data_IF_525725337472
#
_entry.id   IF_525725337472
#
_cell.length_a   1.000
_cell.length_b   1.000
_cell.length_c   1.000
_cell.angle_alpha   90.00
_cell.angle_beta   90.00
_cell.angle_gamma   90.00
#
_symmetry.space_group_name_H-M   'P 1'
#
loop_
_entity.id
_entity.type
_entity.pdbx_description
1 polymer ?
#
# COMPACT_ATOMS: atom_id res chain seq x y z
N UNK A 1 -29.23 41.65 -15.97
CA UNK A 1 -29.01 41.03 -17.33
C UNK A 1 -27.45 40.63 -16.82
N UNK A 2 -27.00 41.61 -16.21
CA UNK A 2 -25.19 41.44 -15.77
C UNK A 2 -24.96 40.45 -14.84
N UNK A 3 -25.92 40.17 -14.09
CA UNK A 3 -25.91 39.47 -12.67
C UNK A 3 -26.33 38.10 -12.82
N UNK A 4 -26.88 38.01 -13.34
CA UNK A 4 -26.95 36.35 -13.94
C UNK A 4 -25.73 35.56 -14.92
N UNK A 5 -25.05 36.53 -15.66
CA UNK A 5 -23.57 36.05 -16.37
C UNK A 5 -22.77 35.84 -14.79
N UNK A 6 -22.99 36.85 -14.14
CA UNK A 6 -22.09 36.27 -12.75
C UNK A 6 -22.23 35.27 -11.96
N UNK A 7 -23.68 34.78 -11.68
CA UNK A 7 -23.86 34.00 -11.18
C UNK A 7 -23.63 32.27 -11.79
N UNK A 8 -23.94 32.70 -13.33
CA UNK A 8 -23.45 31.18 -14.31
C UNK A 8 -21.85 31.11 -13.63
N UNK A 9 -21.13 32.58 -14.15
CA UNK A 9 -19.49 32.16 -13.87
C UNK A 9 -19.17 32.09 -12.33
N UNK A 10 -19.78 32.35 -11.02
CA UNK A 10 -19.52 31.74 -10.43
C UNK A 10 -19.24 30.31 -10.14
N UNK A 11 -20.77 30.01 -10.51
CA UNK A 11 -21.37 28.32 -10.01
C UNK A 11 -19.99 27.53 -10.78
N UNK A 12 -19.32 27.80 -12.02
CA UNK A 12 -18.79 27.45 -13.00
C UNK A 12 -17.28 27.08 -12.21
N UNK A 13 -17.00 27.94 -11.64
CA UNK A 13 -15.71 28.33 -11.13
C UNK A 13 -15.61 27.89 -9.35
N UNK A 14 -16.51 27.22 -9.26
CA UNK A 14 -17.36 26.52 -8.03
C UNK A 14 -17.15 25.15 -8.40
N UNK A 15 -17.42 24.48 -9.35
CA UNK A 15 -17.54 23.33 -9.86
C UNK A 15 -15.87 22.92 -10.02
N UNK A 16 -15.22 23.77 -10.68
CA UNK A 16 -13.81 24.12 -11.30
C UNK A 16 -12.81 24.07 -9.96
N UNK A 17 -13.18 24.34 -8.67
CA UNK A 17 -11.93 24.47 -7.22
C UNK A 17 -13.04 23.77 -6.28
N UNK A 18 -13.66 22.74 -6.67
CA UNK A 18 -14.07 22.08 -6.04
C UNK A 18 -13.01 20.55 -6.30
N UNK A 19 -12.17 20.10 -5.41
CA UNK A 19 -11.62 18.90 -6.17
C UNK A 19 -12.46 17.95 -6.49
N UNK A 20 -11.87 18.21 -7.82
CA UNK A 20 -12.42 16.97 -8.77
C UNK A 20 -12.55 15.50 -7.90
N UNK A 21 -13.46 15.38 -6.89
CA UNK A 21 -13.86 13.67 -7.00
C UNK A 21 -14.05 12.71 -8.07
N UNK A 22 -13.15 12.83 -8.84
CA UNK A 22 -12.93 11.94 -10.03
C UNK A 22 -12.09 11.10 -9.04
N UNK A 23 -12.63 9.76 -8.67
CA UNK A 23 -11.97 8.60 -8.60
C UNK A 23 -10.55 8.51 -8.28
N UNK A 24 -9.77 8.84 -7.44
CA UNK A 24 -8.40 8.67 -6.87
C UNK A 24 -8.58 7.29 -6.39
N UNK A 25 -8.19 6.87 -7.48
CA UNK A 25 -8.06 4.98 -7.30
C UNK A 25 -7.06 5.09 -5.91
N UNK A 26 -7.26 4.72 -4.81
CA UNK A 26 -6.01 4.48 -3.63
C UNK A 26 -4.77 3.35 -5.05
N UNK A 27 -3.93 4.10 -4.51
CA UNK A 27 -2.57 3.98 -5.42
C UNK A 27 -1.79 3.39 -3.94
N UNK A 28 -0.30 2.18 -4.13
CA UNK A 28 0.51 2.22 -3.39
C UNK A 28 1.45 3.36 -3.34
N UNK A 29 1.54 3.19 -1.96
CA UNK A 29 2.25 4.51 -1.94
C UNK A 29 3.89 4.68 -2.34
N UNK A 30 4.24 5.59 -2.82
CA UNK A 30 5.74 5.21 -3.14
C UNK A 30 6.65 5.15 -2.18
N UNK A 31 6.64 5.25 -1.06
CA UNK A 31 7.55 4.53 0.06
C UNK A 31 7.00 3.15 -0.21
N UNK A 32 6.06 2.92 0.38
CA UNK A 32 6.05 1.26 0.03
C UNK A 32 6.20 0.43 -1.26
N UNK A 33 6.00 0.82 -2.47
CA UNK A 33 7.04 0.62 -4.23
C UNK A 33 8.71 0.72 -4.00
N UNK A 34 9.06 1.94 -3.35
CA UNK A 34 10.43 1.34 -2.91
C UNK A 34 10.79 0.58 -2.01
N UNK A 35 10.49 0.24 -0.85
CA UNK A 35 10.90 -0.68 -0.01
C UNK A 35 10.64 -1.97 -0.84
N UNK A 36 9.82 -2.21 -1.40
CA UNK A 36 9.43 -3.18 -2.50
C UNK A 36 10.30 -3.98 -3.13
N UNK A 37 11.02 -2.99 -3.76
CA UNK A 37 11.59 -2.65 -5.01
C UNK A 37 13.42 -3.38 -4.43
N UNK A 38 13.22 -2.54 -3.31
CA UNK A 38 14.52 -3.13 -2.53
C UNK A 38 14.76 -4.40 -2.39
N UNK A 39 13.39 -5.07 -1.85
CA UNK A 39 13.47 -6.25 -1.51
C UNK A 39 13.37 -7.35 -3.16
N UNK A 40 13.00 -6.85 -3.82
CA UNK A 40 12.70 -7.88 -4.73
C UNK A 40 14.18 -7.90 -5.42
N UNK A 41 15.11 -6.36 -5.58
CA UNK A 41 16.49 -6.66 -5.98
C UNK A 41 17.24 -7.28 -4.85
N UNK A 42 17.57 -7.19 -3.42
CA UNK A 42 17.81 -8.14 -2.85
C UNK A 42 17.69 -9.88 -2.89
N UNK A 43 16.44 -9.99 -3.77
CA UNK A 43 16.12 -11.30 -3.88
C UNK A 43 16.99 -11.88 -5.18
N UNK A 44 17.14 -11.21 -6.16
CA UNK A 44 17.97 -11.32 -7.19
C UNK A 44 19.48 -11.60 -6.89
N UNK A 45 19.77 -10.44 -6.20
CA UNK A 45 21.18 -10.66 -5.41
C UNK A 45 21.20 -11.88 -4.59
N UNK A 46 20.70 -12.37 -4.33
CA UNK A 46 20.43 -13.78 -3.06
C UNK A 46 20.38 -14.47 -3.46
N UNK A 47 20.03 -15.26 -4.32
CA UNK A 47 19.33 -16.08 -4.74
C UNK A 47 20.25 -17.38 -5.86
N UNK A 48 21.66 -16.34 -6.65
CA UNK A 48 22.48 -17.04 -6.92
C UNK A 48 23.70 -18.10 -5.86
N UNK A 49 23.54 -17.03 -4.81
CA UNK A 49 24.41 -17.28 -3.03
C UNK A 49 24.37 -18.04 -2.64
N UNK A 50 22.73 -17.93 -2.50
CA UNK A 50 22.21 -19.22 -1.26
C UNK A 50 21.22 -20.22 -1.94
N UNK A 51 21.30 -20.92 -0.89
CA UNK A 51 20.47 -22.51 -1.45
C UNK A 51 18.88 -21.79 -0.77
N UNK A 52 17.86 -22.55 -1.80
CA UNK A 52 16.64 -22.51 -1.55
C UNK A 52 16.28 -22.20 -0.33
N UNK A 53 16.78 -23.16 0.59
CA UNK A 53 16.07 -23.26 2.26
C UNK A 53 16.78 -21.83 2.80
N UNK A 54 18.08 -21.56 2.84
CA UNK A 54 18.71 -20.49 2.91
C UNK A 54 17.91 -19.05 2.74
N UNK A 55 17.53 -18.78 1.40
CA UNK A 55 17.02 -17.76 0.50
C UNK A 55 15.10 -17.45 1.08
N UNK A 56 14.99 -18.58 1.47
CA UNK A 56 13.50 -18.86 2.35
C UNK A 56 14.00 -18.34 3.62
N UNK A 57 14.48 -19.01 4.30
CA UNK A 57 14.65 -18.27 5.86
C UNK A 57 15.46 -16.97 5.89
N UNK A 58 15.58 -16.03 4.71
CA UNK A 58 16.88 -15.27 5.05
C UNK A 58 14.83 -14.32 4.94
N UNK A 59 14.54 -14.46 3.71
CA UNK A 59 13.10 -13.75 3.73
C UNK A 59 12.25 -13.78 4.10
N UNK A 60 11.70 -15.07 4.92
CA UNK A 60 10.67 -15.36 6.26
C UNK A 60 11.37 -13.94 7.15
N UNK A 61 12.27 -14.27 7.51
CA UNK A 61 12.64 -13.36 9.05
C UNK A 61 12.83 -11.46 8.25
N UNK A 62 13.38 -11.29 7.16
CA UNK A 62 12.74 -10.07 6.82
C UNK A 62 11.30 -9.38 7.10
N UNK A 63 10.35 -10.73 5.78
CA UNK A 63 9.08 -10.17 6.01
C UNK A 63 8.37 -10.15 7.50
N UNK A 64 8.35 -11.02 8.43
CA UNK A 64 8.54 -11.01 9.64
C UNK A 64 8.45 -9.45 10.63
N UNK A 65 10.17 -9.31 10.30
CA UNK A 65 10.41 -8.06 10.77
C UNK A 65 9.69 -6.86 10.14
N UNK A 66 9.69 -6.86 8.71
CA UNK A 66 8.86 -5.57 8.03
C UNK A 66 7.45 -5.85 8.31
N UNK A 67 6.72 -6.80 8.20
CA UNK A 67 5.26 -7.14 9.04
C UNK A 67 5.01 -6.33 10.08
N UNK A 68 5.64 -6.64 11.44
CA UNK A 68 5.72 -5.74 12.88
C UNK A 68 6.28 -3.96 12.80
N UNK A 69 6.95 -4.15 11.75
CA UNK A 69 7.65 -2.64 11.88
C UNK A 69 6.19 -1.53 11.34
N UNK A 70 6.02 -1.67 9.70
CA UNK A 70 4.72 -1.16 8.76
C UNK A 70 3.94 -1.54 9.68
N UNK A 71 3.30 -2.61 10.33
CA UNK A 71 1.70 -1.99 11.13
C UNK A 71 2.30 -1.21 12.17
N UNK A 72 3.26 -0.80 12.94
CA UNK A 72 3.23 -0.06 13.96
C UNK A 72 3.59 0.99 13.42
N UNK A 73 3.97 1.46 12.30
CA UNK A 73 3.96 2.91 11.97
C UNK A 73 2.23 2.39 10.97
N UNK A 74 1.53 2.11 10.76
CA UNK A 74 0.59 2.33 10.12
C UNK A 74 -0.84 2.47 11.04
N UNK A 75 -0.69 1.70 12.33
CA UNK A 75 -1.31 2.24 13.45
C UNK A 75 -1.33 3.35 14.07
N UNK A 76 -0.31 4.11 13.88
CA UNK A 76 -0.43 6.03 14.50
C UNK A 76 -1.03 6.80 13.08
N UNK A 77 -1.23 6.08 11.75
CA UNK A 77 -2.15 6.92 11.13
C UNK A 77 -3.38 6.94 11.42
N UNK A 78 -4.32 8.12 10.62
CA UNK A 78 -5.81 8.12 11.42
C UNK A 78 -6.25 7.21 10.44
N UNK A 79 -6.80 6.22 10.80
CA UNK A 79 -7.77 5.15 9.51
C UNK A 79 -9.03 5.64 9.63
N UNK A 80 -9.58 7.20 10.53
CA UNK A 80 -11.42 7.24 10.30
C UNK A 80 -11.37 8.14 9.09
N UNK A 81 -9.73 8.46 8.46
CA UNK A 81 -10.45 8.55 6.71
C UNK A 81 -10.58 7.47 5.93
N UNK A 82 -11.79 7.51 4.64
CA UNK A 82 -11.72 6.37 3.87
C UNK A 82 -10.65 6.25 3.29
N UNK A 83 -10.02 7.23 2.41
CA UNK A 83 -8.90 7.48 1.54
C UNK A 83 -7.81 6.87 1.80
N UNK A 84 -7.86 7.23 3.09
CA UNK A 84 -6.50 6.98 4.14
C UNK A 84 -6.03 5.16 3.70
N UNK A 85 -7.38 4.83 4.99
CA UNK A 85 -8.03 3.21 4.95
C UNK A 85 -7.72 2.52 3.55
N UNK A 86 -7.96 3.14 2.78
CA UNK A 86 -8.03 2.37 1.36
C UNK A 86 -6.41 2.44 0.84
N UNK A 87 -5.90 3.67 0.84
CA UNK A 87 -3.99 3.37 0.74
C UNK A 87 -3.47 2.77 1.49
N UNK A 88 -3.54 2.22 2.06
CA UNK A 88 -3.29 1.21 3.49
C UNK A 88 -3.57 -0.36 2.91
N UNK A 89 -4.57 -0.10 2.38
CA UNK A 89 -5.01 -1.73 2.33
C UNK A 89 -4.54 -1.68 0.16
N UNK A 90 -4.28 -0.68 -0.42
CA UNK A 90 -3.38 -0.88 -1.24
C UNK A 90 -2.04 -1.25 -1.41
N UNK A 91 -1.33 -0.45 -0.40
CA UNK A 91 0.00 -0.97 -0.06
C UNK A 91 0.31 -2.48 0.31
N UNK A 92 -0.98 -3.32 1.17
CA UNK A 92 -0.82 -4.51 1.63
C UNK A 92 -0.79 -5.61 0.72
N UNK A 93 -2.12 -4.98 -0.29
CA UNK A 93 -2.43 -5.85 -1.76
C UNK A 93 -0.87 -5.77 -2.60
N UNK A 94 -0.44 -4.73 -2.81
CA UNK A 94 1.19 -4.56 -3.59
C UNK A 94 1.65 -5.29 -3.34
N UNK A 95 2.32 -5.17 -1.68
CA UNK A 95 3.17 -5.73 -0.81
C UNK A 95 3.29 -7.78 -1.59
N UNK A 96 1.61 -8.01 -0.99
CA UNK A 96 1.16 -9.45 -1.22
C UNK A 96 1.69 -10.09 -2.79
N UNK A 97 0.89 -9.08 -3.55
CA UNK A 97 1.21 -9.37 -5.26
C UNK A 97 2.57 -9.28 -5.72
N UNK A 98 3.59 -8.87 -5.57
CA UNK A 98 5.12 -8.44 -5.24
C UNK A 98 5.94 -9.74 -4.56
N UNK A 99 5.55 -10.05 -3.50
CA UNK A 99 6.19 -11.42 -2.73
C UNK A 99 5.29 -13.09 -3.44
N UNK A 100 4.60 -12.71 -4.11
CA UNK A 100 3.59 -14.06 -4.68
C UNK A 100 5.05 -14.14 -5.67
N UNK A 101 5.39 -12.95 -6.54
CA UNK A 101 6.39 -13.66 -7.33
C UNK A 101 7.50 -14.39 -7.00
N UNK A 102 8.33 -14.25 -5.69
CA UNK A 102 9.60 -14.70 -5.28
C UNK A 102 9.09 -16.33 -5.20
N UNK A 103 8.54 -16.83 -5.28
CA UNK A 103 7.86 -18.31 -4.71
C UNK A 103 8.76 -18.78 -3.82
N UNK A 104 8.66 -18.29 -2.79
CA UNK A 104 8.87 -18.19 -1.42
C UNK A 104 7.82 -19.25 -0.82
N UNK A 105 8.77 -20.40 0.48
CA UNK A 105 7.52 -20.94 1.16
C UNK A 105 7.37 -19.99 2.40
N UNK A 106 6.18 -19.64 2.41
CA UNK A 106 6.02 -18.61 4.16
C UNK A 106 4.72 -19.64 4.68
N UNK A 107 5.37 -20.37 5.53
CA UNK A 107 4.31 -21.42 6.52
C UNK A 107 3.50 -20.59 7.23
N UNK A 108 3.51 -18.93 7.59
CA UNK A 108 2.64 -18.37 8.03
C UNK A 108 2.03 -17.08 7.34
N UNK A 109 2.23 -17.50 5.55
CA UNK A 109 1.75 -16.25 4.81
C UNK A 109 2.87 -15.14 4.75
N UNK A 110 2.27 -13.99 3.81
CA UNK A 110 3.14 -12.70 3.49
C UNK A 110 2.48 -11.90 4.65
N UNK A 111 3.36 -11.79 5.91
CA UNK A 111 3.05 -10.54 6.54
C UNK A 111 1.83 -10.43 6.85
N UNK A 112 1.16 -12.07 8.09
CA UNK A 112 -0.26 -11.99 8.40
C UNK A 112 -0.96 -11.07 9.14
N UNK A 113 0.05 -10.17 9.92
CA UNK A 113 -0.62 -9.13 11.13
C UNK A 113 -1.19 -8.23 10.20
N UNK A 114 -0.33 -7.11 8.97
CA UNK A 114 -0.72 -6.45 8.39
C UNK A 114 -1.75 -7.04 7.16
N UNK A 115 -1.71 -8.20 6.89
CA UNK A 115 -2.70 -8.83 6.26
C UNK A 115 -4.00 -8.85 7.10
N UNK A 116 -4.09 -9.06 8.04
CA UNK A 116 -5.27 -9.30 8.96
C UNK A 116 -5.50 -7.51 9.22
N UNK A 117 -4.65 -6.74 9.69
CA UNK A 117 -5.21 -5.47 9.73
C UNK A 117 -5.68 -4.85 8.76
N UNK A 118 -5.11 -5.11 7.30
CA UNK A 118 -5.67 -4.48 6.19
C UNK A 118 -7.21 -5.06 5.62
N UNK A 119 -7.22 -6.16 6.38
CA UNK A 119 -8.56 -6.78 6.22
C UNK A 119 -9.63 -6.13 6.90
N UNK A 120 -9.09 -5.60 8.14
CA UNK A 120 -9.82 -5.33 9.58
C UNK A 120 -10.32 -3.69 8.70
N UNK A 121 -9.73 -2.93 8.41
CA UNK A 121 -9.94 -1.47 7.75
C UNK A 121 -10.83 -1.75 6.56
N UNK A 122 -11.03 -3.34 5.39
CA UNK A 122 -11.96 -2.86 4.71
C UNK A 122 -13.29 -3.30 4.92
N UNK A 123 -13.46 -3.54 6.39
CA UNK A 123 -14.84 -4.04 6.44
C UNK A 123 -15.44 -3.06 7.66
N UNK A 124 -15.07 -1.82 7.88
CA UNK A 124 -15.07 -1.09 8.83
C UNK A 124 -15.63 0.11 7.90
#
# INVERSE_FOLDING_TARGET
MLEDRRRGHMGVLAMQLTPSEEKRRPEPTESVKLVIKDMMHMYKVLEPLLCRQQLHTVFERLLATFDVGLLAAYRKVDTSILFTRQCIVADVLYLKQEVSKLHLTLPNGCCPELVAFAKSLNVA
#
